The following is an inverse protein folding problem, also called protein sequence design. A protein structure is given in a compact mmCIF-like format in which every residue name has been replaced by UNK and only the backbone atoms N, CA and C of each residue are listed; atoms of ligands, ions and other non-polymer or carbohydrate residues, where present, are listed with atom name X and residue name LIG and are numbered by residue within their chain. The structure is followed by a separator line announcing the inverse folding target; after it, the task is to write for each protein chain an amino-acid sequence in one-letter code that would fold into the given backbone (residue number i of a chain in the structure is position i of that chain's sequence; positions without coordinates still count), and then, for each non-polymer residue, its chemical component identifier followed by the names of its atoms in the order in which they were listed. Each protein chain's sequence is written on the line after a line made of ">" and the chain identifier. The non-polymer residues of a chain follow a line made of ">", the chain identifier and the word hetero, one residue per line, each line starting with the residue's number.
data_IF_719061423133
#
_entry.id   IF_719061423133
#
_cell.length_a   1.000
_cell.length_b   1.000
_cell.length_c   1.000
_cell.angle_alpha   90.00
_cell.angle_beta   90.00
_cell.angle_gamma   90.00
#
_symmetry.space_group_name_H-M   'P 1'
#
loop_
_entity.id
_entity.type
_entity.pdbx_description
1 polymer ?
#
# COMPACT_ATOMS: atom_id res chain seq x y z
N UNK A 1 4.78 -40.89 -5.15
CA UNK A 1 4.30 -39.54 -4.17
C UNK A 1 3.77 -38.19 -5.04
N UNK A 2 2.79 -37.68 -4.66
CA UNK A 2 2.35 -36.88 -5.92
C UNK A 2 2.73 -35.33 -4.86
N UNK A 3 3.40 -34.49 -5.32
CA UNK A 3 3.28 -32.88 -5.09
C UNK A 3 2.68 -32.14 -5.27
N UNK A 4 1.39 -31.92 -4.51
CA UNK A 4 0.38 -30.70 -5.08
C UNK A 4 1.20 -29.70 -5.01
N UNK A 5 1.73 -29.15 -6.90
CA UNK A 5 2.11 -27.91 -6.47
C UNK A 5 1.21 -26.19 -6.77
N UNK A 6 0.61 -25.69 -5.96
CA UNK A 6 -0.18 -24.75 -6.01
C UNK A 6 0.70 -23.41 -6.40
N UNK A 7 0.03 -23.10 -7.63
CA UNK A 7 0.30 -21.88 -8.96
C UNK A 7 -0.69 -20.75 -8.31
N UNK A 8 0.02 -19.55 -7.59
CA UNK A 8 -0.51 -18.29 -6.94
C UNK A 8 -0.21 -17.08 -7.76
N UNK A 9 -1.11 -16.76 -8.77
CA UNK A 9 -1.12 -15.52 -9.75
C UNK A 9 -0.37 -14.44 -8.77
N UNK A 10 0.74 -13.60 -8.73
CA UNK A 10 1.05 -12.57 -7.76
C UNK A 10 1.57 -11.34 -8.71
N UNK A 11 1.49 -10.06 -7.99
CA UNK A 11 1.55 -9.11 -8.37
C UNK A 11 2.65 -8.25 -7.70
N UNK A 12 3.81 -8.04 -8.02
CA UNK A 12 4.45 -6.66 -6.83
C UNK A 12 4.05 -5.35 -7.59
N UNK A 13 3.63 -4.41 -6.95
CA UNK A 13 3.37 -2.97 -6.99
C UNK A 13 4.42 -2.00 -6.96
N UNK A 14 4.73 -1.08 -8.17
CA UNK A 14 6.22 -0.15 -8.11
C UNK A 14 5.83 0.95 -8.66
N UNK A 15 5.23 1.70 -7.78
CA UNK A 15 4.15 2.80 -8.16
C UNK A 15 4.43 3.92 -6.81
N UNK A 16 4.74 5.53 -7.16
CA UNK A 16 5.29 6.18 -6.74
C UNK A 16 3.76 6.60 -5.68
N UNK A 17 4.01 6.78 -4.19
CA UNK A 17 2.57 7.51 -3.30
C UNK A 17 3.16 8.98 -3.66
N UNK A 18 1.19 9.17 -3.31
CA UNK A 18 1.07 10.95 -3.54
C UNK A 18 2.08 11.35 -2.49
N UNK A 19 3.12 12.06 -2.37
CA UNK A 19 3.30 12.43 -1.37
C UNK A 19 2.78 14.01 -0.71
N UNK A 20 1.27 14.90 -1.03
CA UNK A 20 0.77 15.38 -0.88
C UNK A 20 -0.30 14.96 0.23
N UNK A 21 -0.79 13.57 -0.01
CA UNK A 21 -1.76 13.20 0.62
C UNK A 21 -1.91 11.44 1.26
N UNK A 22 -2.47 11.48 1.79
CA UNK A 22 -2.78 9.83 2.31
C UNK A 22 -3.46 9.65 1.33
N UNK A 23 -5.05 10.67 1.50
CA UNK A 23 -5.83 9.67 0.35
C UNK A 23 -5.50 9.85 -1.16
N UNK A 24 -4.77 10.83 -1.51
CA UNK A 24 -4.20 10.56 -2.87
C UNK A 24 -3.24 9.30 -3.13
N UNK A 25 -2.80 8.54 -2.12
CA UNK A 25 -1.66 7.50 -2.17
C UNK A 25 -2.71 5.82 -2.07
N UNK A 26 -3.70 6.06 -1.12
CA UNK A 26 -4.79 5.10 -0.87
C UNK A 26 -5.80 5.20 -2.28
N UNK A 27 -5.93 6.27 -3.07
CA UNK A 27 -7.02 5.70 -4.10
C UNK A 27 -5.73 5.28 -5.08
N UNK A 28 -4.54 5.55 -4.74
CA UNK A 28 -3.39 5.17 -6.16
C UNK A 28 -3.19 3.11 -5.90
N UNK A 29 -3.39 2.90 -4.11
CA UNK A 29 -3.56 1.56 -3.88
C UNK A 29 -4.70 0.78 -4.36
N UNK A 30 -5.81 1.79 -4.22
CA UNK A 30 -7.11 1.11 -4.70
C UNK A 30 -7.29 0.68 -6.06
N UNK A 31 -6.66 1.61 -7.07
CA UNK A 31 -6.68 1.50 -8.43
C UNK A 31 -5.97 0.57 -8.78
N UNK A 32 -4.83 0.16 -8.46
CA UNK A 32 -3.73 -0.51 -8.46
C UNK A 32 -4.21 -2.01 -8.02
N UNK A 33 -5.29 -2.22 -7.06
CA UNK A 33 -6.00 -3.42 -6.32
C UNK A 33 -6.94 -4.15 -7.68
N UNK A 34 -7.79 -3.07 -8.46
CA UNK A 34 -8.82 -3.09 -9.35
C UNK A 34 -7.97 -4.07 -10.86
N UNK A 35 -7.00 -3.16 -11.02
CA UNK A 35 -6.34 -3.27 -12.08
C UNK A 35 -5.55 -4.59 -12.18
N UNK A 36 -5.25 -5.05 -11.11
CA UNK A 36 -4.78 -6.03 -10.52
C UNK A 36 -5.80 -7.32 -10.89
N UNK A 37 -7.00 -7.22 -9.80
CA UNK A 37 -8.29 -7.86 -10.03
C UNK A 37 -8.66 -8.41 -11.25
N UNK A 38 -8.87 -7.52 -12.25
CA UNK A 38 -8.77 -7.42 -14.05
C UNK A 38 -7.87 -8.68 -15.05
N UNK A 39 -6.78 -8.54 -14.04
CA UNK A 39 -5.44 -9.52 -14.80
C UNK A 39 -5.50 -10.77 -14.35
N UNK A 40 -6.46 -11.30 -13.18
CA UNK A 40 -6.63 -12.24 -12.12
C UNK A 40 -5.30 -12.44 -10.82
N UNK A 41 -5.00 -11.77 -10.75
CA UNK A 41 -4.19 -11.66 -9.17
C UNK A 41 -4.96 -11.92 -8.47
N UNK A 42 -4.18 -13.04 -7.42
CA UNK A 42 -4.27 -13.20 -6.28
C UNK A 42 -3.62 -13.13 -5.11
N UNK A 43 -2.73 -12.44 -5.24
CA UNK A 43 -1.88 -11.93 -4.05
C UNK A 43 -1.22 -10.74 -4.83
N UNK A 44 -1.18 -9.60 -3.91
CA UNK A 44 -0.51 -8.13 -4.56
C UNK A 44 0.13 -7.89 -3.21
N UNK A 45 1.40 -7.33 -3.80
CA UNK A 45 2.43 -6.52 -2.65
C UNK A 45 2.58 -5.34 -2.82
N UNK A 46 2.80 -4.53 -2.37
CA UNK A 46 2.73 -2.95 -2.12
C UNK A 46 4.11 -2.84 -1.35
N UNK A 47 5.13 -1.84 -1.81
CA UNK A 47 6.57 -0.93 -1.27
C UNK A 47 5.91 -1.21 0.42
N UNK A 48 7.49 -1.44 0.72
CA UNK A 48 6.88 -0.83 2.13
C UNK A 48 6.70 0.54 2.76
N UNK A 49 6.15 0.58 3.45
CA UNK A 49 5.62 1.80 4.11
C UNK A 49 4.79 2.57 2.98
N UNK A 50 4.81 2.39 2.11
CA UNK A 50 3.88 2.94 1.07
C UNK A 50 2.15 3.89 1.17
N UNK A 51 1.97 3.34 2.51
CA UNK A 51 0.97 4.68 3.00
C UNK A 51 1.71 4.47 4.37
N UNK A 52 1.43 6.35 4.75
CA UNK A 52 1.49 7.30 3.72
C UNK A 52 2.20 7.37 2.55
N UNK A 53 3.92 7.04 3.20
CA UNK A 53 4.53 7.52 2.10
C UNK A 53 6.15 6.80 3.08
N UNK A 54 7.15 6.07 2.62
CA UNK A 54 8.40 6.14 3.37
C UNK A 54 9.23 7.29 3.46
N UNK A 55 9.63 7.28 4.55
CA UNK A 55 10.22 9.04 4.66
C UNK A 55 11.22 9.29 3.59
N UNK A 56 12.17 9.06 2.41
CA UNK A 56 12.62 9.95 1.19
C UNK A 56 13.63 11.11 2.47
N UNK A 57 12.83 11.43 2.54
CA UNK A 57 13.73 12.84 3.05
C UNK A 57 14.90 12.34 3.99
N UNK A 58 14.77 11.64 4.54
CA UNK A 58 15.83 10.85 5.96
C UNK A 58 16.97 11.07 5.00
N UNK A 59 17.25 10.60 4.16
CA UNK A 59 18.41 10.36 3.47
C UNK A 59 18.95 11.56 2.93
N UNK A 60 18.13 12.81 2.71
CA UNK A 60 18.53 13.73 2.22
C UNK A 60 19.06 14.69 3.14
N UNK A 61 18.30 15.58 3.95
CA UNK A 61 18.45 15.91 4.76
C UNK A 61 18.65 15.49 6.72
N UNK A 62 19.76 16.40 7.19
CA UNK A 62 19.49 16.04 9.09
C UNK A 62 18.22 16.41 9.60
N UNK A 63 18.13 15.47 10.61
CA UNK A 63 16.78 15.09 11.09
C UNK A 63 16.63 16.44 12.07
N UNK A 64 17.31 17.31 12.45
CA UNK A 64 17.01 18.50 12.84
C UNK A 64 16.53 19.51 11.80
N UNK A 65 16.66 19.05 10.46
CA UNK A 65 15.78 20.30 9.11
C UNK A 65 14.43 19.14 8.82
N UNK A 66 13.91 18.33 9.71
CA UNK A 66 13.08 17.33 8.99
C UNK A 66 11.95 17.92 9.68
N UNK A 67 11.96 18.58 11.02
CA UNK A 67 10.91 18.70 11.72
C UNK A 67 9.47 18.93 10.91
N UNK A 68 9.33 19.81 10.41
CA UNK A 68 7.66 19.53 9.41
C UNK A 68 7.39 17.86 8.65
N UNK A 69 7.99 17.85 7.98
CA UNK A 69 8.55 16.42 7.25
C UNK A 69 8.05 15.49 8.16
N UNK A 70 8.55 15.46 9.63
CA UNK A 70 8.50 14.50 10.46
C UNK A 70 6.58 14.26 11.00
N UNK A 71 6.20 15.51 11.13
CA UNK A 71 5.12 16.41 11.53
C UNK A 71 4.31 15.70 10.76
N UNK A 72 4.27 16.29 9.90
CA UNK A 72 3.57 15.64 8.58
C UNK A 72 3.19 14.07 8.45
N UNK A 73 4.10 13.53 8.47
CA UNK A 73 4.31 11.55 8.25
C UNK A 73 3.48 11.54 9.49
N UNK A 74 3.49 12.09 11.12
CA UNK A 74 2.63 11.37 11.61
C UNK A 74 1.55 11.66 11.86
N UNK A 75 0.77 12.93 11.37
CA UNK A 75 -0.65 13.49 11.40
C UNK A 75 -0.87 12.15 9.69
N UNK A 76 -0.35 12.05 8.67
CA UNK A 76 -0.96 11.35 7.74
C UNK A 76 -0.95 9.77 8.50
N UNK A 77 -0.25 9.61 9.60
CA UNK A 77 -0.21 7.90 9.77
C UNK A 77 -1.65 6.84 9.64
N UNK A 78 -1.57 6.11 9.44
CA UNK A 78 -2.84 5.38 9.07
C UNK A 78 -3.24 4.92 10.49
N UNK A 79 -4.06 4.62 10.85
CA UNK A 79 -4.62 4.10 11.83
C UNK A 79 -5.62 2.94 11.69
N UNK A 80 -4.87 2.22 12.82
CA UNK A 80 -5.44 0.84 12.29
C UNK A 80 -6.43 -0.02 13.94
N UNK A 81 -7.09 -0.42 13.69
CA UNK A 81 -8.27 -0.23 12.65
C UNK A 81 -8.88 1.06 12.20
N UNK A 82 -8.95 1.27 10.88
CA UNK A 82 -9.42 2.54 10.49
C UNK A 82 -9.50 2.89 8.97
N UNK A 83 -10.41 3.60 8.81
CA UNK A 83 -10.59 3.74 7.19
C UNK A 83 -9.67 3.81 6.32
N UNK A 84 -8.68 3.78 6.50
CA UNK A 84 -7.75 3.21 5.42
C UNK A 84 -7.77 1.42 5.02
N UNK A 85 -7.78 0.74 6.44
CA UNK A 85 -7.53 -0.73 6.49
C UNK A 85 -8.88 -1.24 6.22
N UNK A 86 -10.12 -0.38 6.36
CA UNK A 86 -11.07 -0.85 6.20
C UNK A 86 -11.36 -0.78 4.64
N UNK A 87 -11.38 0.32 4.25
CA UNK A 87 -10.76 0.70 2.39
C UNK A 87 -10.32 -0.26 1.73
N UNK A 88 -8.97 -0.68 2.01
CA UNK A 88 -8.36 -1.54 1.63
C UNK A 88 -9.08 -3.32 1.41
N UNK A 89 -9.37 -3.63 2.75
CA UNK A 89 -9.86 -4.66 3.19
C UNK A 89 -11.22 -5.06 2.15
N UNK A 90 -12.31 -4.40 1.99
CA UNK A 90 -13.32 -3.67 1.28
C UNK A 90 -12.84 -4.46 -0.12
N UNK A 91 -11.86 -3.45 -1.11
CA UNK A 91 -11.50 -3.85 -2.17
C UNK A 91 -10.73 -5.24 -2.73
N UNK A 92 -9.93 -5.61 -1.42
CA UNK A 92 -9.99 -6.78 -1.52
C UNK A 92 -10.48 -7.95 -1.65
N UNK A 93 -11.61 -7.85 -1.04
CA UNK A 93 -12.93 -8.89 -1.30
C UNK A 93 -14.17 -8.88 -2.09
N UNK A 94 -13.85 -7.15 -2.96
CA UNK A 94 -14.41 -6.96 -3.63
C UNK A 94 -13.79 -7.72 -5.44
N UNK A 95 -12.25 -7.80 -5.00
CA UNK A 95 -11.26 -8.02 -6.09
C UNK A 95 -11.74 -9.86 -6.50
N UNK A 96 -12.54 -10.36 -5.10
CA UNK A 96 -12.52 -12.00 -5.21
C UNK A 96 -11.23 -12.82 -4.72
N UNK A 97 -10.08 -11.98 -4.39
CA UNK A 97 -9.32 -12.28 -3.49
C UNK A 97 -8.69 -12.15 -1.64
N UNK A 98 -8.50 -13.23 -1.48
CA UNK A 98 -8.04 -12.97 0.05
C UNK A 98 -6.85 -12.75 -0.09
N UNK A 99 -6.42 -10.75 0.22
CA UNK A 99 -5.90 -10.24 0.57
C UNK A 99 -4.69 -10.45 1.40
N UNK A 100 -3.56 -10.51 1.52
CA UNK A 100 -2.26 -10.37 2.31
C UNK A 100 -1.79 -8.93 2.29
N UNK A 101 -1.23 -8.12 3.08
CA UNK A 101 -1.20 -6.99 2.90
C UNK A 101 0.23 -7.33 3.75
#
# INVERSE_FOLDING_TARGET
>A
MTTHQQVVRAAAVQIAPDLRSLDGTLAKVLDAMDEAAARGVELIVFPETFLPYYPYFSFVYPAVACGAEHLRLYDEAVVVPGPVTDAVAAQAQHGGGTGCQ
#
